data_IF_246165009177
#
_entry.id   IF_246165009177
#
_cell.length_a   1.000
_cell.length_b   1.000
_cell.length_c   1.000
_cell.angle_alpha   90.00
_cell.angle_beta   90.00
_cell.angle_gamma   90.00
#
_symmetry.space_group_name_H-M   'P 1'
#
loop_
_entity.id
_entity.type
_entity.pdbx_description
1 polymer ?
#
# COMPACT_ATOMS: atom_id res chain seq x y z
N UNK A 1 0.99 3.99 19.87
CA UNK A 1 0.57 5.51 20.24
C UNK A 1 -0.80 5.56 19.64
N UNK A 2 -1.53 6.19 19.76
CA UNK A 2 -3.05 6.15 18.93
C UNK A 2 -4.03 7.40 18.50
N UNK A 3 -4.14 7.85 17.85
CA UNK A 3 -4.51 9.34 17.47
C UNK A 3 -6.57 8.34 17.93
N UNK A 4 -7.27 9.21 18.77
CA UNK A 4 -8.47 8.85 19.08
C UNK A 4 -9.56 9.34 18.16
N UNK A 5 -10.53 9.09 17.88
CA UNK A 5 -11.60 9.19 16.95
C UNK A 5 -12.85 9.24 18.08
N UNK A 6 -14.11 9.41 17.39
CA UNK A 6 -15.35 9.70 17.85
C UNK A 6 -16.55 8.41 18.27
N UNK A 7 -16.12 7.94 17.13
CA UNK A 7 -16.14 6.54 16.23
C UNK A 7 -15.73 5.44 16.52
N UNK A 8 -16.76 4.15 16.71
CA UNK A 8 -15.99 3.24 17.27
C UNK A 8 -15.19 2.70 15.89
N UNK A 9 -14.06 1.70 16.40
CA UNK A 9 -13.27 1.24 15.62
C UNK A 9 -14.27 -0.32 14.96
N UNK A 10 -13.64 -0.19 13.14
CA UNK A 10 -14.38 -1.23 12.32
C UNK A 10 -14.07 -2.64 13.03
N UNK A 11 -15.03 -3.48 12.69
CA UNK A 11 -14.81 -5.06 12.75
C UNK A 11 -14.84 -5.45 11.61
N UNK A 12 -13.59 -6.62 11.32
CA UNK A 12 -13.45 -7.28 9.81
C UNK A 12 -12.99 -8.96 10.53
N UNK A 13 -14.16 -9.89 9.69
CA UNK A 13 -14.33 -10.67 10.36
C UNK A 13 -13.97 -11.80 9.10
N UNK A 14 -12.53 -12.78 8.86
CA UNK A 14 -12.95 -13.47 8.36
C UNK A 14 -13.27 -14.99 8.65
N UNK A 15 -13.92 -15.24 7.93
CA UNK A 15 -14.11 -16.65 7.83
C UNK A 15 -13.46 -17.40 6.84
N UNK A 16 -13.07 -18.81 7.44
CA UNK A 16 -12.32 -19.95 6.34
C UNK A 16 -13.11 -20.91 6.74
N UNK A 17 -13.79 -21.80 5.02
CA UNK A 17 -13.92 -22.48 4.81
C UNK A 17 -13.89 -23.82 3.53
N UNK A 18 -13.03 -24.57 3.59
CA UNK A 18 -12.82 -25.52 2.71
C UNK A 18 -11.98 -25.32 1.78
N UNK A 19 -11.15 -23.96 1.64
CA UNK A 19 -10.39 -23.37 1.25
C UNK A 19 -10.74 -22.25 0.35
N UNK A 20 -11.88 -21.81 1.13
CA UNK A 20 -12.92 -20.62 0.57
C UNK A 20 -12.50 -19.85 1.60
N UNK A 21 -12.40 -18.62 1.21
CA UNK A 21 -12.59 -17.17 2.30
C UNK A 21 -13.71 -15.89 2.29
N UNK A 22 -14.38 -16.38 3.36
CA UNK A 22 -15.65 -15.22 3.26
C UNK A 22 -15.06 -14.35 3.96
N UNK A 23 -15.54 -12.79 3.83
CA UNK A 23 -15.18 -11.44 4.78
C UNK A 23 -16.12 -11.16 4.79
N UNK A 24 -16.45 -10.44 6.10
CA UNK A 24 -17.46 -9.55 6.66
C UNK A 24 -16.41 -8.28 7.07
N UNK A 25 -16.77 -7.35 6.30
CA UNK A 25 -16.16 -5.77 6.61
C UNK A 25 -17.08 -4.51 6.94
N UNK A 26 -16.82 -4.08 8.07
CA UNK A 26 -17.73 -3.39 8.56
C UNK A 26 -17.14 -2.01 7.91
N UNK A 27 -18.06 -0.91 7.44
CA UNK A 27 -17.75 0.29 6.87
C UNK A 27 -16.72 0.98 7.61
N UNK A 28 -17.19 1.41 8.63
CA UNK A 28 -16.27 1.86 9.70
C UNK A 28 -16.75 3.10 10.20
N UNK A 29 -16.48 4.27 11.24
CA UNK A 29 -16.97 5.44 11.54
C UNK A 29 -16.29 6.99 9.85
N UNK A 30 -16.69 7.50 9.99
CA UNK A 30 -16.60 8.75 9.23
C UNK A 30 -15.57 9.75 10.05
N UNK A 31 -14.08 10.03 9.61
CA UNK A 31 -13.39 10.53 10.10
C UNK A 31 -13.21 11.99 9.84
N UNK A 32 -13.58 12.86 10.58
CA UNK A 32 -13.74 14.03 10.61
C UNK A 32 -12.65 15.14 9.99
N UNK A 33 -12.33 16.31 9.32
CA UNK A 33 -11.13 16.68 9.53
C UNK A 33 -10.17 17.00 10.40
N UNK A 34 -11.19 17.91 11.34
CA UNK A 34 -10.37 17.89 12.86
C UNK A 34 -9.42 16.64 13.39
N UNK A 35 -10.12 15.48 13.40
CA UNK A 35 -9.72 13.69 13.52
C UNK A 35 -8.20 13.94 12.75
N UNK A 36 -8.45 13.93 10.99
CA UNK A 36 -7.25 13.74 10.38
C UNK A 36 -6.21 14.47 10.59
N UNK A 37 -6.51 15.87 11.20
CA UNK A 37 -5.67 17.06 11.36
C UNK A 37 -4.71 16.76 12.55
N UNK A 38 -5.32 16.20 14.02
CA UNK A 38 -5.02 15.61 14.69
C UNK A 38 -3.86 14.17 14.63
N UNK A 39 -4.65 13.31 13.72
CA UNK A 39 -3.54 12.23 13.59
C UNK A 39 -2.27 13.03 12.59
N UNK A 40 -2.29 13.79 11.70
CA UNK A 40 -1.42 14.27 10.77
C UNK A 40 -0.02 14.86 11.59
N UNK A 41 -0.66 15.31 12.44
CA UNK A 41 -0.03 16.18 13.46
C UNK A 41 1.08 15.10 14.25
N UNK A 42 0.27 14.29 15.03
CA UNK A 42 0.86 13.29 15.56
C UNK A 42 1.43 12.28 14.75
N UNK A 43 1.69 12.05 13.72
CA UNK A 43 2.53 11.66 12.25
C UNK A 43 3.35 12.07 11.84
N UNK A 44 3.32 13.53 12.00
CA UNK A 44 4.75 14.23 11.59
C UNK A 44 5.54 13.97 13.04
N UNK A 45 5.25 13.98 14.50
CA UNK A 45 5.87 14.00 15.42
C UNK A 45 6.21 12.65 15.40
N UNK A 46 6.17 12.03 14.57
CA UNK A 46 6.80 10.20 15.22
C UNK A 46 7.58 10.17 13.78
N UNK A 47 7.60 10.62 12.71
CA UNK A 47 7.93 10.09 11.43
C UNK A 47 9.26 10.96 11.48
N UNK A 48 9.34 12.02 12.44
CA UNK A 48 10.36 13.12 12.40
C UNK A 48 11.83 12.14 13.74
N UNK A 49 11.13 10.95 13.79
CA UNK A 49 12.33 10.44 15.06
C UNK A 49 12.10 8.62 14.13
N UNK A 50 11.83 8.41 13.15
CA UNK A 50 11.78 7.25 12.28
C UNK A 50 12.99 7.43 11.38
N UNK A 51 13.68 5.94 11.19
CA UNK A 51 13.69 5.90 9.73
C UNK A 51 13.27 5.32 8.92
N UNK A 52 11.75 4.54 9.11
CA UNK A 52 11.09 4.40 7.97
C UNK A 52 9.98 3.94 8.66
N UNK A 53 8.52 4.30 7.68
CA UNK A 53 7.49 4.26 8.17
C UNK A 53 6.26 3.50 7.53
N UNK A 54 5.92 2.62 7.83
CA UNK A 54 5.12 1.62 6.95
C UNK A 54 3.45 1.84 7.52
N UNK A 55 2.65 2.28 5.97
CA UNK A 55 1.35 2.31 5.99
C UNK A 55 0.80 1.37 5.30
N UNK A 56 -0.74 0.65 5.70
CA UNK A 56 -1.15 0.12 5.44
C UNK A 56 -2.89 0.03 5.14
N UNK A 57 -3.62 -0.55 4.65
CA UNK A 57 -4.52 -1.06 4.75
C UNK A 57 -5.57 0.26 4.10
N UNK A 58 -6.96 -0.25 4.18
CA UNK A 58 -7.73 0.83 2.98
C UNK A 58 -7.90 2.27 3.91
N UNK A 59 -8.53 3.26 3.27
CA UNK A 59 -8.69 4.75 4.57
C UNK A 59 -10.13 4.57 4.94
N UNK A 60 -10.23 4.79 5.82
CA UNK A 60 -12.05 5.30 6.30
C UNK A 60 -12.25 5.89 5.82
N UNK A 61 -13.89 5.87 6.05
CA UNK A 61 -14.72 7.22 5.30
C UNK A 61 -14.48 8.65 5.72
N UNK A 62 -14.31 9.39 4.79
CA UNK A 62 -14.40 11.16 4.71
C UNK A 62 -12.46 11.35 4.71
N UNK A 63 -11.79 10.27 4.69
CA UNK A 63 -10.60 10.87 4.27
C UNK A 63 -10.26 10.28 2.39
N UNK A 64 -10.19 11.16 1.58
CA UNK A 64 -9.65 11.48 0.24
C UNK A 64 -8.44 10.35 -0.04
N UNK A 65 -8.89 10.19 -1.39
CA UNK A 65 -7.48 8.82 -2.02
C UNK A 65 -5.93 9.40 -1.64
N UNK A 66 -5.92 10.40 -1.65
CA UNK A 66 -4.51 11.49 -1.66
C UNK A 66 -4.14 11.64 -0.38
N UNK A 67 -4.43 10.88 1.12
CA UNK A 67 -4.22 11.26 2.16
C UNK A 67 -2.28 10.22 2.27
N UNK A 68 -2.46 9.11 1.87
CA UNK A 68 -1.57 8.37 1.36
C UNK A 68 -0.15 9.07 0.83
N UNK A 69 -0.71 10.07 -0.05
CA UNK A 69 0.62 10.67 -0.74
C UNK A 69 0.69 11.72 -0.06
N UNK A 70 0.04 12.33 0.55
CA UNK A 70 0.10 13.58 1.75
C UNK A 70 1.00 13.17 2.70
N UNK A 71 1.07 12.21 3.20
CA UNK A 71 1.84 11.00 4.40
C UNK A 71 3.09 10.77 4.12
N UNK A 72 3.28 10.64 2.62
CA UNK A 72 4.42 10.12 2.36
C UNK A 72 5.37 11.21 2.00
N UNK A 73 4.89 11.82 1.40
CA UNK A 73 5.52 13.64 1.10
C UNK A 73 5.99 14.44 2.74
N UNK A 74 5.44 14.06 3.92
CA UNK A 74 5.96 14.49 5.15
C UNK A 74 6.44 13.54 5.85
N UNK A 75 6.57 12.36 5.69
CA UNK A 75 7.72 11.06 5.39
C UNK A 75 8.74 11.64 5.24
N UNK A 76 8.80 11.71 3.98
CA UNK A 76 9.77 11.93 3.35
C UNK A 76 10.88 13.28 3.40
N UNK A 77 10.03 14.39 3.27
CA UNK A 77 10.35 15.69 3.93
C UNK A 77 11.31 16.08 5.42
N UNK A 78 10.92 14.89 6.49
CA UNK A 78 11.70 14.35 7.48
C UNK A 78 13.18 13.75 7.41
N UNK A 79 12.75 12.49 6.23
CA UNK A 79 14.24 12.11 5.55
C UNK A 79 13.63 10.68 5.89
N UNK A 80 12.79 10.33 6.44
CA UNK A 80 11.81 8.61 6.74
C UNK A 80 11.58 7.72 5.29
N UNK A 81 12.11 6.54 4.95
CA UNK A 81 11.40 6.08 3.75
C UNK A 81 10.06 5.35 4.25
N UNK A 82 9.28 5.32 3.35
CA UNK A 82 7.95 5.00 3.36
C UNK A 82 7.95 3.68 2.45
N UNK A 83 7.12 2.61 3.66
CA UNK A 83 6.65 1.25 2.79
C UNK A 83 5.38 1.21 2.75
N UNK A 84 4.84 0.96 1.49
CA UNK A 84 3.11 1.42 1.27
C UNK A 84 3.11 0.13 0.81
N UNK A 85 1.82 -0.33 1.71
CA UNK A 85 0.31 -1.45 1.60
C UNK A 85 -0.45 -0.84 1.20
N UNK A 86 -1.07 -0.30 0.16
CA UNK A 86 -2.55 0.08 0.14
C UNK A 86 -2.68 -0.35 -1.71
N UNK A 87 -4.59 -0.18 -1.97
CA UNK A 87 -4.55 -0.23 -3.37
C UNK A 87 -5.38 0.41 -4.11
N UNK A 88 -6.29 0.31 -5.29
CA UNK A 88 -7.17 1.40 -6.00
C UNK A 88 -6.88 2.80 -6.09
N UNK A 89 -7.54 3.43 -5.63
CA UNK A 89 -7.53 4.95 -5.90
C UNK A 89 -5.98 5.74 -5.00
N UNK A 90 -6.12 4.88 -3.65
CA UNK A 90 -4.70 5.65 -3.07
C UNK A 90 -3.83 4.79 -3.02
N UNK A 91 -3.27 4.61 -4.26
CA UNK A 91 -2.21 3.50 -4.34
C UNK A 91 -2.16 4.35 -5.68
N UNK A 92 -3.03 4.32 -6.66
CA UNK A 92 -2.71 5.68 -7.41
C UNK A 92 -2.41 6.83 -7.48
N UNK A 93 -3.36 7.61 -6.18
CA UNK A 93 -2.70 8.80 -6.00
C UNK A 93 -0.94 8.85 -5.06
N UNK A 94 -1.10 7.97 -4.48
CA UNK A 94 0.44 8.07 -3.92
C UNK A 94 1.59 7.95 -5.13
N UNK A 95 1.20 6.65 -6.01
CA UNK A 95 2.07 6.96 -7.02
C UNK A 95 2.25 7.69 -7.73
N UNK A 96 1.10 8.94 -8.43
CA UNK A 96 1.19 9.88 -8.86
C UNK A 96 1.78 11.07 -8.17
N UNK A 97 2.01 11.23 -6.51
CA UNK A 97 2.68 12.25 -6.18
C UNK A 97 4.02 12.47 -6.38
N UNK A 98 4.50 13.73 -5.84
CA UNK A 98 6.09 14.15 -6.11
C UNK A 98 6.48 13.50 -5.42
N UNK A 99 6.51 13.16 -4.40
CA UNK A 99 7.57 12.36 -3.47
C UNK A 99 6.81 10.70 -3.43
N UNK A 100 7.83 10.12 -4.06
CA UNK A 100 7.32 8.84 -3.92
C UNK A 100 7.22 7.82 -3.14
N UNK A 101 6.49 6.51 -2.78
CA UNK A 101 7.27 5.79 -1.56
C UNK A 101 8.27 5.39 -1.80
N UNK A 102 9.03 4.91 -0.46
CA UNK A 102 10.29 4.02 -1.00
C UNK A 102 10.46 2.32 -1.61
N UNK A 103 9.28 2.04 -1.21
CA UNK A 103 8.79 0.50 -1.54
C UNK A 103 6.99 0.27 -1.61
N UNK A 104 6.40 -0.04 -1.95
CA UNK A 104 4.90 -0.56 -2.64
C UNK A 104 4.90 -1.80 -3.06
N UNK A 105 3.99 -2.57 -2.37
CA UNK A 105 3.38 -3.59 -2.28
C UNK A 105 1.92 -3.92 -2.51
N UNK A 106 1.87 -4.06 -3.90
CA UNK A 106 0.11 -4.26 -4.43
C UNK A 106 0.42 -6.50 -4.33
N UNK A 107 -0.59 -6.41 -4.40
CA UNK A 107 -1.34 -8.05 -4.93
C UNK A 107 -1.29 -8.01 -6.68
N UNK A 108 -0.62 -9.12 -7.10
CA UNK A 108 -0.93 -9.33 -8.69
C UNK A 108 -2.38 -9.00 -9.09
N UNK A 109 -3.49 -8.95 -8.43
CA UNK A 109 -4.85 -8.04 -8.73
C UNK A 109 -4.28 -7.07 -8.59
N UNK A 110 -4.13 -5.89 -7.86
CA UNK A 110 -4.28 -5.33 -8.03
C UNK A 110 -3.22 -4.40 -8.39
N UNK A 111 -2.23 -5.04 -8.68
CA UNK A 111 -1.24 -4.51 -9.77
C UNK A 111 -2.39 -4.45 -11.33
N UNK A 112 -2.53 -5.48 -11.84
CA UNK A 112 -3.56 -5.84 -12.95
C UNK A 112 -4.54 -4.68 -12.99
N UNK A 113 -5.02 -4.11 -11.74
CA UNK A 113 -5.76 -3.14 -11.94
C UNK A 113 -5.61 -1.90 -12.24
N UNK A 114 -4.55 -1.50 -11.47
CA UNK A 114 -3.92 -0.20 -11.45
C UNK A 114 -3.06 -0.29 -13.23
N UNK A 115 -2.65 -0.96 -13.47
CA UNK A 115 -1.84 -1.17 -15.17
C UNK A 115 -3.11 -1.11 -15.81
N UNK A 116 -4.78 -1.36 -16.18
CA UNK A 116 -5.39 -1.73 -16.67
C UNK A 116 -5.22 -2.87 -17.72
N UNK A 117 -4.73 -3.72 -17.11
CA UNK A 117 -4.28 -5.24 -18.23
C UNK A 117 -4.31 -6.14 -17.19
N UNK A 118 -4.59 -7.34 -17.64
CA UNK A 118 -4.02 -8.70 -16.92
C UNK A 118 -2.62 -9.22 -16.50
N UNK A 119 -1.93 -9.38 -15.10
CA UNK A 119 -1.21 -9.79 -15.34
C UNK A 119 -0.91 -11.35 -15.03
N UNK A 120 0.36 -12.03 -15.27
CA UNK A 120 0.54 -13.62 -14.81
C UNK A 120 1.09 -14.18 -13.84
N UNK A 121 1.45 -14.44 -12.97
CA UNK A 121 2.41 -14.73 -11.65
C UNK A 121 3.43 -15.70 -12.86
N UNK A 122 3.17 -16.50 -14.07
CA UNK A 122 4.24 -17.30 -14.55
C UNK A 122 4.99 -16.71 -14.95
N UNK A 123 4.71 -14.87 -15.41
CA UNK A 123 5.49 -13.91 -16.15
C UNK A 123 6.01 -12.89 -15.45
N UNK A 124 7.10 -13.50 -14.58
CA UNK A 124 7.75 -11.98 -13.75
C UNK A 124 8.30 -11.21 -14.70
N UNK A 125 9.01 -11.64 -15.74
CA UNK A 125 10.01 -10.65 -16.65
C UNK A 125 8.33 -9.49 -17.37
N UNK A 126 7.71 -10.18 -17.77
CA UNK A 126 6.71 -9.25 -18.47
C UNK A 126 5.94 -8.26 -17.20
N UNK A 127 6.13 -8.64 -15.86
CA UNK A 127 5.25 -7.75 -14.84
C UNK A 127 6.46 -6.48 -14.80
N UNK A 128 7.48 -7.06 -14.84
CA UNK A 128 8.93 -5.78 -14.74
C UNK A 128 8.89 -5.23 -15.59
N UNK A 129 8.81 -5.60 -16.96
CA UNK A 129 8.86 -4.55 -18.28
C UNK A 129 7.55 -4.03 -18.33
N UNK A 130 6.20 -4.24 -17.66
CA UNK A 130 5.09 -3.34 -17.49
C UNK A 130 5.22 -2.31 -16.39
N UNK A 131 5.81 -2.68 -15.26
CA UNK A 131 6.28 -1.56 -14.22
C UNK A 131 6.89 -0.75 -14.84
N UNK A 132 8.27 -1.32 -15.15
CA UNK A 132 9.07 -0.17 -15.93
C UNK A 132 9.16 0.56 -17.07
N UNK A 133 7.98 -0.02 -17.85
CA UNK A 133 7.35 1.07 -19.28
C UNK A 133 6.31 2.57 -18.28
N UNK A 134 5.68 1.81 -17.21
CA UNK A 134 4.69 2.78 -16.28
C UNK A 134 5.22 4.36 -15.32
N UNK A 135 5.21 5.14 -16.18
CA UNK A 135 6.17 6.30 -15.91
C UNK A 135 5.55 6.78 -13.68
N UNK A 136 3.86 5.86 -13.46
CA UNK A 136 3.93 6.25 -12.17
C UNK A 136 4.83 5.70 -10.96
N UNK A 137 5.75 4.66 -11.87
CA UNK A 137 6.29 4.11 -10.46
C UNK A 137 8.02 4.73 -10.57
N UNK A 138 8.31 5.63 -11.78
CA UNK A 138 9.18 6.50 -11.32
C UNK A 138 9.86 6.96 -10.07
N UNK A 139 11.33 6.60 -9.15
CA UNK A 139 11.32 6.81 -8.19
C UNK A 139 10.97 6.29 -7.03
N UNK A 140 10.08 5.36 -7.69
CA UNK A 140 9.85 4.46 -6.58
C UNK A 140 11.30 3.00 -6.07
N UNK A 141 11.48 2.99 -5.17
CA UNK A 141 13.11 2.60 -5.01
C UNK A 141 12.36 0.75 -5.31
N UNK A 142 11.33 0.10 -4.57
CA UNK A 142 10.89 -1.17 -4.88
C UNK A 142 9.80 -1.10 -4.93
N UNK A 143 9.29 -2.64 -5.99
CA UNK A 143 7.58 -2.95 -5.84
C UNK A 143 7.89 -4.20 -5.99
N UNK A 144 7.22 -4.53 -4.72
CA UNK A 144 7.18 -6.10 -4.22
C UNK A 144 5.63 -6.13 -4.47
N UNK A 145 5.47 -7.22 -5.42
CA UNK A 145 4.03 -8.01 -5.99
C UNK A 145 3.92 -9.20 -5.38
N UNK A 146 3.18 -9.87 -4.32
CA UNK A 146 2.20 -10.56 -3.66
C UNK A 146 1.60 -11.61 -4.47
N UNK A 147 1.89 -12.92 -4.79
CA UNK A 147 0.74 -13.61 -6.35
C UNK A 147 0.53 -15.03 -5.29
N UNK A 148 0.01 -14.71 -4.45
CA UNK A 148 -0.35 -16.00 -3.39
C UNK A 148 0.35 -17.35 -3.54
N UNK A 149 -0.46 -18.29 -3.44
CA UNK A 149 0.76 -19.59 -4.07
C UNK A 149 2.11 -19.57 -5.05
N UNK A 150 1.66 -18.79 -5.60
CA UNK A 150 3.10 -18.55 -6.06
C UNK A 150 4.21 -17.77 -6.03
N UNK A 151 4.00 -17.26 -4.72
CA UNK A 151 4.55 -16.50 -3.76
C UNK A 151 5.11 -14.96 -4.22
N UNK A 152 5.87 -14.38 -4.25
CA UNK A 152 6.15 -12.77 -4.49
C UNK A 152 7.35 -12.78 -5.62
N UNK A 153 7.59 -11.44 -5.86
CA UNK A 153 8.10 -10.58 -6.35
C UNK A 153 8.57 -9.41 -6.26
N UNK A 154 10.05 -9.31 -6.16
CA UNK A 154 10.39 -7.57 -5.90
C UNK A 154 11.83 -7.16 -6.95
N UNK A 155 11.52 -5.84 -7.67
CA UNK A 155 12.02 -5.46 -8.60
C UNK A 155 12.36 -4.07 -8.14
N UNK A 156 13.79 -3.77 -8.24
CA UNK A 156 14.63 -3.17 -7.76
C UNK A 156 15.59 -2.71 -8.43
N UNK A 157 15.97 -1.50 -9.11
CA UNK A 157 17.17 -0.72 -9.71
C UNK A 157 17.57 -2.47 -11.33
N UNK A 158 16.37 -2.60 -11.93
CA UNK A 158 16.24 -3.54 -13.13
C UNK A 158 16.56 -5.15 -12.22
N UNK A 159 16.94 -5.20 -11.71
CA UNK A 159 16.56 -6.47 -10.90
C UNK A 159 15.87 -6.89 -10.66
N UNK A 160 15.40 -8.44 -10.33
CA UNK A 160 14.18 -9.41 -9.94
C UNK A 160 14.30 -10.13 -8.82
N UNK A 161 14.10 -10.12 -7.55
CA UNK A 161 14.07 -11.54 -6.79
C UNK A 161 12.70 -11.92 -6.26
N UNK A 162 12.84 -13.44 -6.38
CA UNK A 162 11.67 -14.07 -6.57
C UNK A 162 11.55 -15.25 -5.05
N UNK A 163 10.67 -14.56 -4.34
CA UNK A 163 10.48 -15.62 -3.01
C UNK A 163 9.74 -16.65 -3.55
N UNK A 164 9.62 -17.99 -3.03
CA UNK A 164 8.62 -18.93 -3.34
C UNK A 164 8.30 -19.78 -2.20
N UNK A 165 7.11 -19.95 -1.66
CA UNK A 165 6.89 -20.47 -0.45
C UNK A 165 6.90 -22.40 -0.84
N UNK A 166 7.53 -22.57 0.47
CA UNK A 166 7.92 -24.30 0.50
C UNK A 166 6.28 -24.46 0.29
N UNK A 167 6.88 -26.42 -0.35
CA UNK A 167 5.34 -26.82 -0.48
C UNK A 167 5.35 -27.71 0.67
N UNK A 168 3.82 -27.89 1.65
CA UNK A 168 3.51 -27.83 2.56
C UNK A 168 2.54 -29.37 2.67
#
# INVERSE_FOLDING_TARGET
DFAPIAGESRICIAVLHEGCQTEFLESGPVVSEEELGAFTEKFRALAAKADVVTMSGSLPRGVDAGCYARLTEIAGELGAKVLLDTSGPSLDAALAGTVKPYLVKPNLSELSALLGHELSSNDVFGIRDTIDSDGRFDGVGWVVVSMGAAGSAAFHDGEIFRAVPPRI
#
